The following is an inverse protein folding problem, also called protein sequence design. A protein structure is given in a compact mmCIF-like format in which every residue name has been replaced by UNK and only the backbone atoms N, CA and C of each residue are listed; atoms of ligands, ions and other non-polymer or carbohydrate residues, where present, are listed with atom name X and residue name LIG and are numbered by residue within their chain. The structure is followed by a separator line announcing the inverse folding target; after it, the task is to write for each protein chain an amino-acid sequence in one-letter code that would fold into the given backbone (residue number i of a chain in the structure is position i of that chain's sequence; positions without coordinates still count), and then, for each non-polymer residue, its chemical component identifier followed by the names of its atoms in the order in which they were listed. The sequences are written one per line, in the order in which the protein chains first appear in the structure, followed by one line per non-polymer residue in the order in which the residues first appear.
data_IF_718604799254
#
_entry.id   IF_718604799254
#
_cell.length_a   1.000
_cell.length_b   1.000
_cell.length_c   1.000
_cell.angle_alpha   90.00
_cell.angle_beta   90.00
_cell.angle_gamma   90.00
#
_symmetry.space_group_name_H-M   'P 1'
#
loop_
_entity.id
_entity.type
_entity.pdbx_description
1 polymer ?
#
# COMPACT_ATOMS: atom_id res chain seq x y z
N UNK A 1 31.04 23.58 -64.06
CA UNK A 1 29.14 23.29 -63.83
C UNK A 1 29.68 24.58 -63.02
N UNK A 2 29.14 25.70 -63.90
CA UNK A 2 28.97 27.00 -63.20
C UNK A 2 28.47 27.42 -62.49
N UNK A 3 29.24 28.32 -61.09
CA UNK A 3 28.39 28.25 -59.88
C UNK A 3 27.82 30.04 -60.22
N UNK A 4 26.39 29.76 -60.30
CA UNK A 4 25.83 30.96 -60.60
C UNK A 4 25.71 31.89 -59.34
N UNK A 5 26.56 33.09 -59.45
CA UNK A 5 26.53 33.99 -58.13
C UNK A 5 25.22 34.82 -57.92
N UNK A 6 24.17 34.35 -56.87
CA UNK A 6 22.64 35.25 -56.92
C UNK A 6 23.41 36.31 -55.62
N UNK A 7 22.87 37.51 -55.71
CA UNK A 7 22.85 38.46 -54.73
C UNK A 7 22.09 38.37 -53.62
N UNK A 8 22.88 38.43 -52.30
CA UNK A 8 22.19 38.56 -51.00
C UNK A 8 20.64 39.19 -51.17
N UNK A 9 20.73 39.98 -51.80
CA UNK A 9 19.44 40.95 -52.15
C UNK A 9 18.21 40.17 -52.79
N UNK A 10 18.78 39.08 -53.76
CA UNK A 10 17.87 38.20 -54.30
C UNK A 10 17.98 36.43 -53.63
N UNK A 11 18.69 36.39 -52.88
CA UNK A 11 18.69 35.16 -52.07
C UNK A 11 17.63 35.05 -50.91
N UNK A 12 17.08 36.38 -50.97
CA UNK A 12 15.78 36.64 -50.56
C UNK A 12 15.55 35.83 -48.88
N UNK A 13 15.91 36.44 -47.66
CA UNK A 13 15.58 36.00 -46.49
C UNK A 13 13.99 36.45 -45.73
N UNK A 14 13.40 35.51 -45.70
CA UNK A 14 11.80 35.85 -45.53
C UNK A 14 12.06 36.38 -44.39
N UNK A 15 11.65 37.63 -44.40
CA UNK A 15 11.27 38.70 -43.34
C UNK A 15 9.87 38.27 -42.96
N UNK A 16 9.65 38.01 -41.59
CA UNK A 16 8.88 37.58 -40.85
C UNK A 16 8.67 38.76 -40.09
N UNK A 17 6.88 39.38 -39.80
CA UNK A 17 6.69 41.02 -39.21
C UNK A 17 6.55 39.68 -37.63
N UNK A 18 7.19 40.40 -36.83
CA UNK A 18 7.14 39.69 -35.41
C UNK A 18 6.04 40.52 -34.97
N UNK A 19 4.94 39.69 -34.71
CA UNK A 19 3.93 39.46 -34.00
C UNK A 19 4.04 40.38 -32.34
N UNK A 20 3.23 41.18 -31.85
CA UNK A 20 3.45 41.95 -30.69
C UNK A 20 3.68 40.48 -29.28
N UNK A 21 4.48 40.71 -29.01
CA UNK A 21 5.02 39.66 -27.45
C UNK A 21 3.85 38.76 -26.90
N UNK A 22 3.31 37.27 -27.27
CA UNK A 22 2.35 36.80 -26.18
C UNK A 22 2.91 37.16 -25.05
N UNK A 23 1.25 37.53 -24.38
CA UNK A 23 1.69 38.44 -23.08
C UNK A 23 2.15 37.11 -21.99
N UNK A 24 1.92 35.91 -22.39
CA UNK A 24 2.66 34.63 -21.28
C UNK A 24 2.80 33.63 -22.26
N UNK A 25 3.93 33.30 -23.06
CA UNK A 25 4.15 32.12 -24.09
C UNK A 25 3.96 30.80 -23.19
N UNK A 26 3.22 29.83 -23.22
CA UNK A 26 3.54 28.53 -22.75
C UNK A 26 4.33 27.55 -23.48
N UNK A 27 5.30 27.91 -23.17
CA UNK A 27 6.35 27.23 -24.23
C UNK A 27 6.24 25.94 -23.85
N UNK A 28 5.53 25.02 -22.93
CA UNK A 28 5.66 23.83 -23.07
C UNK A 28 4.10 23.10 -22.93
N UNK A 29 3.10 24.37 -23.74
CA UNK A 29 1.47 23.62 -23.71
C UNK A 29 1.62 22.39 -25.32
N UNK A 30 2.33 21.84 -25.74
CA UNK A 30 2.45 20.78 -26.50
C UNK A 30 1.48 21.65 -28.09
N UNK A 31 1.72 22.37 -28.13
CA UNK A 31 0.97 23.36 -29.25
C UNK A 31 1.71 22.89 -30.59
N UNK A 32 2.90 22.96 -30.59
CA UNK A 32 3.67 22.99 -31.73
C UNK A 32 3.14 21.05 -31.95
N UNK A 33 3.45 20.00 -31.20
CA UNK A 33 3.17 19.25 -31.25
C UNK A 33 1.73 18.18 -31.39
N UNK A 34 0.85 18.94 -31.84
CA UNK A 34 -0.57 18.16 -31.63
C UNK A 34 -0.54 16.62 -31.75
N UNK A 35 0.13 15.62 -32.59
CA UNK A 35 0.08 14.68 -32.35
C UNK A 35 0.69 13.92 -31.24
N UNK A 36 1.20 14.30 -30.52
CA UNK A 36 2.20 14.30 -29.02
C UNK A 36 0.48 14.33 -27.98
N UNK A 37 0.47 15.89 -28.30
CA UNK A 37 -1.28 16.07 -27.37
C UNK A 37 -2.11 15.17 -27.29
N UNK A 38 -2.44 14.36 -28.49
CA UNK A 38 -3.81 13.78 -28.87
C UNK A 38 -3.05 12.31 -28.40
N UNK A 39 -1.93 11.89 -28.43
CA UNK A 39 -1.48 10.76 -27.90
C UNK A 39 -1.79 10.42 -26.63
N UNK A 40 -1.08 11.63 -25.76
CA UNK A 40 -1.08 11.59 -24.36
C UNK A 40 -2.64 12.18 -23.63
N UNK A 41 -3.69 12.49 -24.91
CA UNK A 41 -5.19 12.96 -24.52
C UNK A 41 -5.86 11.62 -24.05
N UNK A 42 -5.41 10.44 -25.39
CA UNK A 42 -5.84 9.23 -25.64
C UNK A 42 -5.30 8.39 -24.61
N UNK A 43 -4.22 8.28 -24.47
CA UNK A 43 -3.60 7.37 -23.12
C UNK A 43 -4.04 7.94 -22.16
N UNK A 44 -4.56 9.02 -21.66
CA UNK A 44 -5.38 9.54 -20.21
C UNK A 44 -6.61 9.29 -20.46
N UNK A 45 -7.64 8.64 -21.79
CA UNK A 45 -8.62 8.23 -21.73
C UNK A 45 -8.84 6.70 -20.95
N UNK A 46 -7.92 6.03 -21.43
CA UNK A 46 -7.89 4.78 -21.30
C UNK A 46 -7.66 4.25 -19.80
N UNK A 47 -8.55 3.43 -19.23
CA UNK A 47 -8.37 3.36 -17.94
C UNK A 47 -7.89 1.91 -17.64
N UNK A 48 -7.92 0.86 -18.94
CA UNK A 48 -7.65 -0.90 -18.62
C UNK A 48 -6.30 -0.76 -18.47
N UNK A 49 -5.88 -1.82 -17.64
CA UNK A 49 -4.44 -2.31 -17.78
C UNK A 49 -3.80 -2.58 -18.60
N UNK A 50 -2.85 -2.65 -19.34
CA UNK A 50 -2.14 -2.33 -20.58
C UNK A 50 -1.77 -1.82 -20.99
N UNK A 51 -2.94 -0.51 -20.89
CA UNK A 51 -2.28 0.96 -21.47
C UNK A 51 -1.52 1.75 -21.13
N UNK A 52 -0.11 1.82 -22.06
CA UNK A 52 1.22 2.57 -21.15
C UNK A 52 1.70 3.55 -22.27
N UNK A 53 1.84 4.52 -21.73
CA UNK A 53 2.45 6.02 -22.79
C UNK A 53 3.60 5.80 -22.66
N UNK A 54 4.30 5.91 -23.81
CA UNK A 54 5.65 5.82 -24.15
C UNK A 54 6.15 7.35 -24.74
N UNK A 55 6.89 8.54 -24.44
CA UNK A 55 7.22 9.51 -25.36
C UNK A 55 8.63 9.25 -25.50
N UNK A 56 8.71 9.94 -27.04
CA UNK A 56 10.00 9.67 -28.04
C UNK A 56 10.20 10.86 -28.31
N UNK A 57 11.45 11.65 -28.75
CA UNK A 57 12.13 12.78 -29.44
C UNK A 57 13.15 12.62 -28.71
N UNK A 58 13.65 14.15 -29.59
CA UNK A 58 15.32 14.43 -29.79
C UNK A 58 15.70 14.98 -28.08
N UNK A 59 17.22 14.45 -28.15
CA UNK A 59 17.53 15.18 -27.22
C UNK A 59 18.00 16.64 -26.84
N UNK A 60 17.49 17.43 -25.69
CA UNK A 60 16.94 18.40 -25.30
C UNK A 60 15.88 18.60 -26.16
N UNK A 61 14.70 18.16 -26.55
CA UNK A 61 13.40 18.61 -27.30
C UNK A 61 12.56 19.02 -25.73
N UNK A 62 13.16 19.16 -24.70
CA UNK A 62 11.83 19.34 -23.97
C UNK A 62 10.77 18.31 -23.24
N UNK A 63 10.79 17.20 -24.10
CA UNK A 63 9.87 16.36 -24.37
C UNK A 63 9.40 16.09 -22.72
N UNK A 64 10.15 15.84 -21.74
CA UNK A 64 9.88 15.25 -20.78
C UNK A 64 9.02 16.86 -19.65
N UNK A 65 9.84 17.59 -19.72
CA UNK A 65 9.14 18.77 -19.43
C UNK A 65 7.56 19.11 -20.01
N UNK A 66 7.42 18.98 -21.24
CA UNK A 66 6.36 19.05 -22.06
C UNK A 66 5.42 18.29 -21.09
N UNK A 67 6.02 16.73 -21.46
CA UNK A 67 4.88 15.77 -20.94
C UNK A 67 3.84 15.89 -19.46
N UNK A 68 5.06 15.85 -18.60
CA UNK A 68 4.47 16.42 -17.23
C UNK A 68 4.02 17.54 -16.92
N UNK A 69 4.19 18.67 -17.58
CA UNK A 69 3.30 19.69 -17.39
C UNK A 69 2.09 19.82 -17.85
N UNK A 70 1.74 19.05 -18.99
CA UNK A 70 0.50 18.71 -19.45
C UNK A 70 -0.49 17.91 -18.12
N UNK A 71 0.06 17.08 -18.40
CA UNK A 71 0.01 15.75 -16.95
C UNK A 71 -0.49 16.11 -15.29
N UNK A 72 0.36 17.80 -15.47
CA UNK A 72 -0.01 18.25 -14.27
C UNK A 72 -1.61 18.89 -14.42
N UNK A 73 -1.75 19.61 -15.59
CA UNK A 73 -2.49 20.50 -15.79
C UNK A 73 -3.46 19.52 -16.10
N UNK A 74 -3.84 17.92 -16.48
CA UNK A 74 -4.96 17.40 -16.64
C UNK A 74 -5.17 16.88 -15.17
N UNK A 75 -4.12 16.34 -14.52
CA UNK A 75 -4.37 15.58 -13.10
C UNK A 75 -5.00 16.76 -12.24
N UNK A 76 -5.16 18.14 -12.23
CA UNK A 76 -5.35 18.70 -11.26
C UNK A 76 -7.14 18.86 -11.31
N UNK A 77 -7.54 18.45 -12.95
CA UNK A 77 -9.02 18.39 -12.90
C UNK A 77 -9.53 17.28 -12.69
N UNK A 78 -8.91 16.35 -12.28
CA UNK A 78 -9.00 15.01 -11.82
C UNK A 78 -9.72 14.61 -10.08
N UNK A 79 -10.04 13.98 -9.80
CA UNK A 79 -10.37 13.70 -8.28
C UNK A 79 -8.84 13.01 -7.78
N UNK A 80 -8.47 13.18 -6.98
CA UNK A 80 -7.30 12.72 -6.21
C UNK A 80 -7.45 11.16 -5.59
N UNK A 81 -6.39 10.67 -6.25
CA UNK A 81 -6.04 9.27 -6.36
C UNK A 81 -6.66 8.70 -4.89
N UNK A 82 -6.79 7.18 -4.61
CA UNK A 82 -7.13 7.02 -3.58
C UNK A 82 -5.99 6.41 -2.50
N UNK A 83 -5.61 6.77 -0.85
CA UNK A 83 -4.56 6.48 0.08
C UNK A 83 -4.19 4.66 -0.09
N UNK A 84 -2.90 4.46 -0.94
CA UNK A 84 -3.12 3.09 -0.50
C UNK A 84 -2.03 3.12 0.73
N UNK A 85 -2.58 1.58 1.33
CA UNK A 85 -1.68 1.01 2.48
C UNK A 85 -1.54 -0.05 2.36
N UNK A 86 -0.22 -0.77 3.10
CA UNK A 86 -0.38 -2.10 3.71
C UNK A 86 -0.92 -2.58 5.00
N UNK A 87 -1.45 -3.38 5.09
CA UNK A 87 -2.30 -3.76 6.92
C UNK A 87 -1.19 -5.09 6.62
N UNK A 88 -1.17 -5.06 8.30
CA UNK A 88 -0.17 -6.24 8.70
C UNK A 88 -1.20 -7.25 8.61
N UNK A 89 -0.56 -9.02 8.50
CA UNK A 89 -1.42 -10.24 7.87
C UNK A 89 -1.07 -10.65 9.13
N UNK A 90 -1.50 -10.81 10.44
CA UNK A 90 -1.20 -11.80 11.66
C UNK A 90 -1.25 -12.99 11.09
N UNK A 91 -1.95 -13.50 9.77
CA UNK A 91 -1.77 -14.98 9.85
C UNK A 91 -0.22 -15.12 8.36
N UNK A 92 0.06 -14.26 8.12
CA UNK A 92 0.87 -14.24 6.99
C UNK A 92 1.83 -13.33 7.06
N UNK A 93 2.63 -12.85 8.01
CA UNK A 93 3.00 -11.52 8.04
C UNK A 93 4.30 -11.19 7.03
N UNK A 94 4.77 -12.26 6.31
CA UNK A 94 5.17 -11.42 4.98
C UNK A 94 4.83 -11.61 3.72
N UNK A 95 3.12 -11.53 4.07
CA UNK A 95 2.00 -11.37 2.82
C UNK A 95 1.57 -9.94 3.00
N UNK A 96 1.58 -8.82 3.88
CA UNK A 96 0.83 -7.78 3.75
C UNK A 96 -0.26 -7.55 2.75
N UNK A 97 -2.01 -6.60 3.18
CA UNK A 97 -2.43 -7.05 2.72
C UNK A 97 -2.98 -5.54 2.03
N UNK A 98 -2.86 -5.09 1.04
CA UNK A 98 -3.21 -3.78 0.49
C UNK A 98 -4.99 -3.02 0.75
N UNK A 99 -4.87 -1.99 0.73
CA UNK A 99 -5.99 -1.73 1.46
C UNK A 99 -5.98 0.02 0.85
N UNK A 100 -7.23 0.09 -0.14
CA UNK A 100 -7.61 1.47 -0.64
C UNK A 100 -8.36 2.67 0.90
N UNK A 101 -8.23 3.48 0.54
CA UNK A 101 -8.68 4.62 1.33
C UNK A 101 -8.95 5.69 0.65
N UNK A 102 -9.77 6.74 1.05
CA UNK A 102 -10.18 7.90 -0.10
C UNK A 102 -8.95 8.58 0.81
N UNK A 103 -8.74 9.68 -0.62
CA UNK A 103 -7.18 10.55 -0.47
C UNK A 103 -7.34 11.12 0.79
N UNK A 104 -6.33 11.50 1.03
CA UNK A 104 -6.24 11.69 2.71
C UNK A 104 -6.45 11.13 3.96
N UNK A 105 -6.82 10.52 3.81
CA UNK A 105 -7.36 9.27 4.74
C UNK A 105 -6.13 8.26 5.82
N UNK A 106 -5.58 7.75 4.63
CA UNK A 106 -4.47 7.38 4.88
C UNK A 106 -3.20 7.75 6.15
N UNK A 107 -2.93 9.09 5.95
CA UNK A 107 -2.32 9.86 7.38
C UNK A 107 -3.18 9.70 8.71
N UNK A 108 -4.31 9.74 8.37
CA UNK A 108 -4.96 10.04 9.61
C UNK A 108 -5.72 8.74 10.14
N UNK A 109 -5.64 7.53 9.19
CA UNK A 109 -5.76 5.89 9.85
C UNK A 109 -4.38 5.64 10.63
N UNK A 110 -3.23 5.56 10.23
CA UNK A 110 -2.32 5.25 10.65
C UNK A 110 -2.46 5.85 12.10
N UNK A 111 -2.75 7.49 12.26
CA UNK A 111 -2.53 8.18 13.81
C UNK A 111 -3.12 7.59 13.97
N UNK A 112 -4.43 7.27 14.01
CA UNK A 112 -5.60 6.74 15.33
C UNK A 112 -4.96 5.66 15.32
N UNK A 113 -4.70 4.33 14.67
CA UNK A 113 -4.24 3.46 15.00
C UNK A 113 -2.94 3.39 15.83
N UNK A 114 -1.87 4.07 15.70
CA UNK A 114 -0.90 4.13 16.45
C UNK A 114 -1.32 5.12 17.81
N UNK A 115 -2.41 5.35 18.15
CA UNK A 115 -2.84 6.11 19.15
C UNK A 115 -3.74 4.62 20.31
N UNK A 116 -4.96 3.92 19.42
CA UNK A 116 -5.46 2.75 19.57
C UNK A 116 -4.82 2.00 19.95
N UNK A 117 -3.33 1.12 19.34
CA UNK A 117 -3.32 -0.14 20.10
C UNK A 117 -2.49 0.47 21.35
N UNK A 118 -1.86 1.20 22.32
CA UNK A 118 -1.72 1.10 23.51
C UNK A 118 -2.73 1.48 24.42
N UNK A 119 -4.21 1.80 24.08
CA UNK A 119 -5.06 1.74 24.46
C UNK A 119 -6.15 0.76 25.06
N UNK A 120 -5.77 0.25 23.61
CA UNK A 120 -6.45 -1.43 23.85
C UNK A 120 -5.60 -2.22 24.37
N UNK A 121 -4.33 -1.79 25.18
CA UNK A 121 -3.31 -2.62 25.58
C UNK A 121 -3.44 -2.71 26.68
N UNK A 122 -3.41 -1.53 27.02
CA UNK A 122 -4.00 -1.41 28.54
C UNK A 122 -5.45 -1.33 29.02
N UNK A 123 -6.70 -1.15 27.89
CA UNK A 123 -7.59 -1.88 28.54
C UNK A 123 -7.81 -3.40 28.74
N UNK A 124 -7.09 -4.48 28.27
CA UNK A 124 -7.10 -5.19 28.36
C UNK A 124 -6.11 -5.85 29.06
N UNK A 125 -5.26 -5.29 29.98
CA UNK A 125 -4.58 -5.43 31.16
C UNK A 125 -5.21 -5.28 32.41
N UNK A 126 -6.29 -3.73 32.23
CA UNK A 126 -7.04 -3.91 33.47
C UNK A 126 -8.18 -5.03 33.39
N UNK A 127 -8.95 -4.78 32.47
CA UNK A 127 -10.07 -6.14 31.94
C UNK A 127 -9.81 -7.81 32.84
N UNK A 128 -8.45 -8.02 32.57
CA UNK A 128 -7.78 -9.30 32.84
C UNK A 128 -7.64 -9.19 34.11
N UNK A 129 -6.54 -8.56 34.56
CA UNK A 129 -6.95 -7.64 36.48
C UNK A 129 -7.70 -7.16 37.12
N UNK A 130 -8.73 -7.47 36.55
CA UNK A 130 -10.23 -7.73 37.43
C UNK A 130 -10.77 -8.96 38.28
N UNK A 131 -10.30 -8.56 39.12
CA UNK A 131 -10.85 -9.52 40.16
C UNK A 131 -12.05 -10.93 40.31
N UNK A 132 -12.79 -10.47 39.27
CA UNK A 132 -14.13 -11.16 38.89
C UNK A 132 -13.01 -11.93 37.57
N UNK A 133 -12.65 -10.92 36.50
CA UNK A 133 -11.72 -12.42 35.45
C UNK A 133 -10.82 -12.98 36.50
N UNK A 134 -10.35 -12.93 37.14
CA UNK A 134 -8.89 -13.18 38.04
C UNK A 134 -9.46 -14.72 38.26
N UNK A 135 -11.08 -14.59 39.34
CA UNK A 135 -11.67 -15.85 39.85
C UNK A 135 -12.61 -16.76 38.96
N UNK A 136 -12.92 -16.23 37.94
CA UNK A 136 -13.28 -17.30 36.60
C UNK A 136 -12.02 -17.77 36.47
N UNK A 137 -11.04 -17.51 36.26
CA UNK A 137 -9.98 -18.14 35.19
C UNK A 137 -9.38 -19.16 36.38
N UNK A 138 -9.51 -18.97 37.70
CA UNK A 138 -9.06 -19.74 38.73
C UNK A 138 -10.26 -20.81 39.16
N UNK A 139 -11.50 -20.60 39.09
CA UNK A 139 -12.35 -21.69 39.01
C UNK A 139 -12.25 -22.59 37.65
N UNK A 140 -12.01 -21.56 36.67
CA UNK A 140 -12.04 -22.84 35.36
C UNK A 140 -10.78 -23.61 35.47
N UNK A 141 -9.87 -23.55 35.93
CA UNK A 141 -8.23 -24.00 36.51
C UNK A 141 -8.18 -25.10 37.07
N UNK A 142 -9.18 -24.82 38.27
CA UNK A 142 -10.02 -25.91 39.31
C UNK A 142 -10.35 -26.63 38.81
N UNK A 143 -11.80 -26.57 38.20
CA UNK A 143 -12.32 -27.54 37.12
C UNK A 143 -11.84 -28.27 36.54
N UNK A 144 -11.00 -27.69 35.78
CA UNK A 144 -9.77 -28.78 34.67
C UNK A 144 -8.94 -29.75 35.53
N UNK A 145 -8.44 -28.66 36.55
CA UNK A 145 -7.21 -29.96 37.36
C UNK A 145 -8.33 -30.80 38.09
N UNK A 146 -9.25 -30.72 38.84
CA UNK A 146 -10.34 -31.48 39.45
C UNK A 146 -10.48 -32.91 38.50
N UNK A 147 -10.83 -32.41 36.87
CA UNK A 147 -11.49 -33.49 35.63
C UNK A 147 -10.08 -33.95 35.43
N UNK A 148 -9.32 -33.58 35.37
CA UNK A 148 -7.64 -34.19 35.16
C UNK A 148 -7.38 -35.21 36.50
N UNK A 149 -7.74 -35.22 37.65
CA UNK A 149 -7.18 -35.95 38.72
C UNK A 149 -8.36 -36.81 38.96
N UNK A 150 -9.28 -36.81 38.37
CA UNK A 150 -10.63 -37.98 38.08
C UNK A 150 -10.48 -38.91 37.57
N UNK A 151 -9.85 -38.28 36.46
CA UNK A 151 -9.58 -39.02 35.07
C UNK A 151 -7.94 -39.94 34.97
N UNK A 152 -7.51 -39.37 35.93
CA UNK A 152 -5.91 -40.27 36.48
C UNK A 152 -6.25 -41.05 37.55
N UNK A 153 -7.37 -40.77 38.32
CA UNK A 153 -7.66 -42.11 39.53
C UNK A 153 -8.75 -43.09 38.87
N UNK A 154 -9.00 -42.78 37.70
CA UNK A 154 -9.55 -44.20 37.11
C UNK A 154 -9.18 -44.67 36.14
N UNK A 155 -7.65 -44.07 35.57
CA UNK A 155 -6.98 -44.93 34.98
C UNK A 155 -5.90 -45.56 35.99
N UNK A 156 -5.73 -44.85 37.04
CA UNK A 156 -5.25 -46.07 37.99
C UNK A 156 -5.58 -47.21 38.59
N UNK A 157 -6.89 -46.46 39.25
CA UNK A 157 -7.94 -47.99 39.05
C UNK A 157 -7.88 -49.23 38.08
N UNK A 158 -8.29 -48.89 37.05
CA UNK A 158 -8.18 -49.93 35.59
C UNK A 158 -6.59 -50.10 35.92
N UNK A 159 -4.89 -49.96 35.92
CA UNK A 159 -4.08 -50.37 36.30
C UNK A 159 -4.09 -51.30 37.22
N UNK A 160 -4.69 -51.10 38.46
CA UNK A 160 -4.22 -51.99 39.65
C UNK A 160 -4.82 -53.16 39.47
N UNK A 161 -6.31 -53.08 39.09
CA UNK A 161 -7.28 -54.19 38.61
C UNK A 161 -6.31 -55.38 37.44
N UNK A 162 -5.31 -54.44 36.71
CA UNK A 162 -4.27 -55.62 36.05
C UNK A 162 -3.03 -56.16 36.39
N UNK A 163 -2.88 -55.24 37.76
CA UNK A 163 -1.52 -55.75 38.50
C UNK A 163 -0.30 -54.72 38.21
N UNK A 164 -0.99 -53.46 37.68
CA UNK A 164 -0.15 -52.40 37.54
C UNK A 164 -0.39 -51.35 37.70
N UNK A 165 0.58 -50.67 38.72
CA UNK A 165 0.40 -49.26 38.66
C UNK A 165 1.12 -47.79 38.01
N UNK A 166 0.25 -46.51 37.92
CA UNK A 166 0.81 -45.58 37.18
C UNK A 166 0.90 -44.39 38.13
N UNK A 167 2.22 -44.34 38.02
CA UNK A 167 3.20 -42.93 39.14
C UNK A 167 3.21 -42.09 38.16
N UNK A 168 3.45 -40.57 38.35
CA UNK A 168 4.02 -39.47 38.12
C UNK A 168 5.26 -38.85 38.59
N UNK A 169 6.26 -39.34 37.79
CA UNK A 169 7.27 -39.13 37.70
C UNK A 169 8.34 -37.62 37.29
N UNK A 170 9.03 -37.09 37.39
CA UNK A 170 9.53 -35.70 36.85
C UNK A 170 9.66 -35.86 35.96
N UNK A 171 9.57 -37.09 34.81
CA UNK A 171 9.98 -37.46 33.70
C UNK A 171 9.16 -37.67 32.27
N UNK A 172 7.51 -38.02 33.45
CA UNK A 172 6.34 -37.89 32.97
C UNK A 172 5.56 -39.13 33.46
N UNK A 173 4.71 -39.70 33.16
CA UNK A 173 3.61 -40.92 33.24
C UNK A 173 4.17 -42.31 33.35
N UNK A 174 4.72 -43.17 34.03
CA UNK A 174 5.35 -43.86 34.14
C UNK A 174 4.27 -45.15 34.53
N UNK A 175 4.17 -46.19 34.13
CA UNK A 175 3.64 -47.68 34.61
C UNK A 175 4.47 -48.47 35.39
N UNK A 176 4.46 -49.05 36.33
CA UNK A 176 5.03 -49.52 37.73
C UNK A 176 4.26 -50.53 37.98
#
# INVERSE_FOLDING_TARGET
MALTKIPAAEAGMPDFPFAPPLTEPDVFSLTSHARAKEALELGLKMREPGFNVFVVGDDRSGRMTATLKFLEDEMRQRPKPNDWLYLNNFRRPHRPRPMALPAGMGRRFRDRIAKLIPQIREGLQHAFGEESAQADLRKTQEALAAEISKRLEALRGEARAQGLDVAQTPQGMQVV
#
